data_IF_830214156697
#
_entry.id   IF_830214156697
#
_cell.length_a   1.000
_cell.length_b   1.000
_cell.length_c   1.000
_cell.angle_alpha   90.00
_cell.angle_beta   90.00
_cell.angle_gamma   90.00
#
_symmetry.space_group_name_H-M   'P 1'
#
loop_
_entity.id
_entity.type
_entity.pdbx_description
1 polymer ?
#
# COMPACT_ATOMS: atom_id res chain seq x y z
N UNK A 1 -14.49 26.98 6.41
CA UNK A 1 -15.13 25.54 5.99
C UNK A 1 -13.82 24.54 5.85
N UNK A 2 -13.60 23.32 6.99
CA UNK A 2 -12.50 22.83 6.48
C UNK A 2 -12.83 21.47 5.49
N UNK A 3 -11.44 21.15 4.68
CA UNK A 3 -11.18 20.61 3.30
C UNK A 3 -12.27 18.77 3.69
N UNK A 4 -12.88 18.38 4.88
CA UNK A 4 -13.63 17.27 5.43
C UNK A 4 -14.73 17.71 4.92
N UNK A 5 -15.31 18.85 5.15
CA UNK A 5 -16.53 19.37 4.68
C UNK A 5 -17.11 19.28 3.56
N UNK A 6 -16.53 19.81 2.51
CA UNK A 6 -16.72 19.37 1.38
C UNK A 6 -16.68 18.06 1.31
N UNK A 7 -16.17 17.37 1.28
CA UNK A 7 -15.63 16.14 0.74
C UNK A 7 -17.29 15.01 1.26
N UNK A 8 -18.54 15.29 1.97
CA UNK A 8 -18.91 15.15 2.24
C UNK A 8 -20.42 14.90 1.48
N UNK A 9 -20.50 15.91 0.29
CA UNK A 9 -21.11 16.06 -0.64
C UNK A 9 -20.77 14.81 -1.66
N UNK A 10 -19.86 14.48 -1.59
CA UNK A 10 -19.14 13.33 -2.92
C UNK A 10 -19.09 12.26 -2.42
N UNK A 11 -19.89 10.87 -2.86
CA UNK A 11 -20.37 9.49 -2.81
C UNK A 11 -18.88 8.43 -2.88
N UNK A 12 -19.01 8.28 -1.69
CA UNK A 12 -17.76 6.60 -1.22
C UNK A 12 -17.98 5.95 -2.17
N UNK A 13 -17.11 5.42 -2.93
CA UNK A 13 -16.97 4.38 -3.93
C UNK A 13 -15.93 3.60 -4.02
N UNK A 14 -15.97 2.31 -4.46
CA UNK A 14 -14.82 1.24 -4.65
C UNK A 14 -14.90 1.31 -6.25
N UNK A 15 -13.61 0.95 -6.47
CA UNK A 15 -12.87 1.17 -7.82
C UNK A 15 -12.04 -0.11 -7.97
N UNK A 16 -11.83 -1.27 -9.19
CA UNK A 16 -11.19 -1.98 -9.47
C UNK A 16 -10.87 -1.24 -10.50
N UNK A 17 -9.35 -0.89 -10.37
CA UNK A 17 -8.66 -0.19 -11.98
C UNK A 17 -7.67 -1.39 -12.48
N UNK A 18 -7.67 -1.24 -13.85
CA UNK A 18 -6.87 -1.50 -14.91
C UNK A 18 -5.77 -1.99 -13.89
N UNK A 19 -4.77 -1.19 -13.29
CA UNK A 19 -3.57 -1.78 -12.88
C UNK A 19 -3.42 -3.52 -12.15
N UNK A 20 -4.67 -3.43 -11.44
CA UNK A 20 -5.06 -4.17 -10.70
C UNK A 20 -5.34 -3.93 -9.06
N UNK A 21 -5.41 -2.57 -9.21
CA UNK A 21 -5.55 -2.22 -7.90
C UNK A 21 -7.24 -1.89 -7.45
N UNK A 22 -7.37 -1.75 -5.56
CA UNK A 22 -8.63 -2.18 -5.65
C UNK A 22 -8.49 -0.28 -4.65
N UNK A 23 -9.16 0.45 -4.63
CA UNK A 23 -9.46 1.71 -4.10
C UNK A 23 -10.91 2.21 -3.54
N UNK A 24 -10.83 2.73 -2.28
CA UNK A 24 -11.85 3.14 -1.77
C UNK A 24 -11.75 4.82 -1.87
N UNK A 25 -12.60 5.62 -2.19
CA UNK A 25 -12.67 7.26 -2.22
C UNK A 25 -13.93 7.39 -2.02
N UNK A 26 -13.37 8.97 -1.78
CA UNK A 26 -14.93 10.07 -2.04
C UNK A 26 -14.50 10.18 -3.60
N UNK A 27 -15.46 10.42 -4.17
CA UNK A 27 -15.56 10.73 -5.97
C UNK A 27 -15.97 11.61 -6.47
N UNK A 28 -15.46 12.40 -7.30
CA UNK A 28 -16.63 12.84 -8.33
C UNK A 28 -16.03 12.85 -9.92
N UNK A 29 -17.70 12.15 -10.12
CA UNK A 29 -17.99 11.59 -11.34
C UNK A 29 -18.54 12.05 -12.25
N UNK A 30 -18.33 13.14 -12.21
CA UNK A 30 -19.35 14.48 -12.96
C UNK A 30 -19.22 14.24 -14.28
N UNK A 31 -17.33 14.47 -14.50
CA UNK A 31 -16.98 14.26 -15.62
C UNK A 31 -17.15 13.15 -16.97
N UNK A 32 -17.53 13.28 -17.53
CA UNK A 32 -17.55 11.91 -18.61
C UNK A 32 -16.25 11.61 -18.95
N UNK A 33 -15.20 12.05 -18.83
CA UNK A 33 -13.69 11.17 -19.51
C UNK A 33 -12.94 10.46 -18.30
N UNK A 34 -13.32 11.56 -17.12
CA UNK A 34 -12.57 11.31 -15.50
C UNK A 34 -13.11 11.61 -14.69
N UNK A 35 -12.67 10.45 -13.61
CA UNK A 35 -12.82 10.70 -12.39
C UNK A 35 -11.84 11.20 -11.29
N UNK A 36 -12.31 12.04 -10.37
CA UNK A 36 -11.46 12.53 -9.81
C UNK A 36 -11.91 12.09 -8.15
N UNK A 37 -10.64 11.39 -7.40
CA UNK A 37 -10.59 10.96 -6.20
C UNK A 37 -9.96 11.90 -5.31
N UNK A 38 -10.42 11.95 -4.08
CA UNK A 38 -10.08 12.39 -2.73
C UNK A 38 -9.81 11.65 -1.62
N UNK A 39 -8.19 11.47 -1.45
CA UNK A 39 -7.93 10.55 -0.86
C UNK A 39 -8.43 9.35 -0.84
N UNK A 40 -7.63 8.60 -1.79
CA UNK A 40 -7.74 7.64 -2.23
C UNK A 40 -7.51 6.39 -1.11
N UNK A 41 -7.85 5.46 -0.76
CA UNK A 41 -7.20 4.37 0.01
C UNK A 41 -7.14 3.05 -0.60
N UNK A 42 -6.08 2.66 -0.78
CA UNK A 42 -6.04 0.82 -1.53
C UNK A 42 -6.34 -0.09 -0.19
N UNK A 43 -7.13 -1.10 -0.65
CA UNK A 43 -7.70 -1.94 -0.18
C UNK A 43 -6.63 -3.10 -0.38
N UNK A 44 -6.38 -3.42 0.81
CA UNK A 44 -5.25 -4.39 0.87
C UNK A 44 -5.61 -5.61 1.72
N UNK A 45 -5.18 -7.01 1.19
CA UNK A 45 -5.25 -7.54 2.13
C UNK A 45 -4.24 -8.11 3.02
N UNK A 46 -4.39 -8.21 4.04
CA UNK A 46 -3.17 -8.20 5.20
C UNK A 46 -2.68 -10.06 5.12
N UNK A 47 -1.70 -10.37 5.26
CA UNK A 47 -1.15 -11.66 5.44
C UNK A 47 0.01 -11.50 6.83
N UNK A 48 -0.68 -12.41 7.87
CA UNK A 48 0.22 -12.49 9.15
C UNK A 48 -0.40 -12.40 10.00
N UNK A 49 -0.41 -12.05 11.29
CA UNK A 49 -0.71 -12.80 12.53
C UNK A 49 -2.80 -12.05 12.60
N UNK A 50 -2.83 -10.63 12.07
CA UNK A 50 -4.06 -10.82 11.81
C UNK A 50 -4.94 -10.58 9.85
N UNK A 51 -5.45 -11.75 10.44
CA UNK A 51 -6.18 -11.68 8.68
C UNK A 51 -7.13 -11.13 8.32
N UNK A 52 -6.98 -9.97 7.10
CA UNK A 52 -8.19 -9.07 7.12
C UNK A 52 -7.64 -8.43 5.96
N UNK A 53 -8.74 -7.01 5.61
CA UNK A 53 -8.04 -6.35 4.55
C UNK A 53 -7.91 -4.98 5.40
N UNK A 54 -6.87 -4.39 5.04
CA UNK A 54 -6.29 -3.23 5.72
C UNK A 54 -6.62 -2.08 4.55
N UNK A 55 -6.88 -0.77 4.84
CA UNK A 55 -7.28 0.65 4.16
C UNK A 55 -5.41 1.16 4.74
N UNK A 56 -4.79 1.63 3.00
CA UNK A 56 -3.47 1.92 2.95
C UNK A 56 -4.14 3.43 1.77
N UNK A 57 -2.97 4.87 2.10
CA UNK A 57 -3.25 5.15 0.92
C UNK A 57 -2.26 4.64 -0.31
N UNK A 58 -3.17 5.43 -1.48
CA UNK A 58 -2.93 4.94 -2.83
C UNK A 58 -1.59 5.29 -3.23
N UNK A 59 -1.13 6.06 -3.31
CA UNK A 59 0.13 7.50 -3.72
C UNK A 59 0.48 7.87 -2.43
N UNK A 60 1.14 7.07 -1.38
CA UNK A 60 1.57 7.38 -0.03
C UNK A 60 2.77 8.44 -0.25
N UNK A 61 3.72 8.28 -1.32
CA UNK A 61 4.39 9.10 -1.84
C UNK A 61 3.87 10.71 -1.96
N UNK A 62 2.94 10.59 -2.60
CA UNK A 62 2.90 12.44 -3.12
C UNK A 62 2.24 12.71 -2.15
N UNK A 63 2.39 14.33 -2.47
CA UNK A 63 1.93 15.11 -1.44
C UNK A 63 0.64 15.64 -2.13
N UNK A 64 -0.34 14.87 -3.46
CA UNK A 64 -1.59 15.08 -3.80
C UNK A 64 -2.24 14.55 -3.00
N UNK A 65 -3.61 15.16 -2.70
CA UNK A 65 -4.72 14.34 -1.88
C UNK A 65 -5.93 14.36 -2.88
N UNK A 66 -5.69 14.60 -4.03
CA UNK A 66 -6.70 14.63 -5.09
C UNK A 66 -5.64 13.83 -6.30
N UNK A 67 -6.48 13.40 -6.95
CA UNK A 67 -6.20 11.86 -8.04
C UNK A 67 -7.20 12.46 -9.35
N UNK A 68 -7.07 12.34 -10.83
CA UNK A 68 -7.41 12.22 -11.43
C UNK A 68 -7.29 11.04 -12.47
N UNK A 69 -8.44 9.82 -12.68
CA UNK A 69 -8.01 9.10 -13.08
C UNK A 69 -9.03 9.19 -14.40
N UNK A 70 -8.58 8.06 -15.82
CA UNK A 70 -9.58 8.09 -16.83
C UNK A 70 -10.47 7.18 -16.70
N UNK A 71 -11.52 7.20 -17.03
CA UNK A 71 -12.94 6.30 -16.89
C UNK A 71 -11.96 4.92 -17.77
N UNK A 72 -11.44 5.07 -18.98
CA UNK A 72 -10.54 3.89 -19.37
C UNK A 72 -9.59 2.98 -18.58
N UNK A 73 -9.40 3.31 -17.15
CA UNK A 73 -8.52 2.54 -16.14
C UNK A 73 -9.44 1.97 -14.95
N UNK A 74 -11.26 2.47 -15.34
CA UNK A 74 -12.05 1.84 -14.27
C UNK A 74 -12.38 0.34 -15.02
N UNK A 75 -12.28 -0.65 -14.32
CA UNK A 75 -12.67 -1.66 -14.78
C UNK A 75 -14.48 -1.84 -14.25
N UNK A 76 -14.76 -1.46 -13.10
CA UNK A 76 -15.90 -1.63 -12.22
C UNK A 76 -15.96 -0.40 -10.78
N UNK A 77 -16.68 0.50 -10.86
CA UNK A 77 -17.25 1.24 -9.80
C UNK A 77 -18.53 1.10 -8.88
N UNK A 78 -18.46 0.96 -7.87
CA UNK A 78 -19.93 0.13 -6.90
C UNK A 78 -19.51 1.11 -5.82
N UNK A 79 -21.19 1.07 -5.12
CA UNK A 79 -21.07 1.42 -3.26
C UNK A 79 -20.30 0.72 -2.64
N UNK A 80 -19.63 1.01 -1.80
CA UNK A 80 -18.94 -0.21 -0.86
C UNK A 80 -19.97 -0.34 0.54
N UNK A 81 -19.69 -1.83 0.59
CA UNK A 81 -20.41 -2.10 1.67
C UNK A 81 -19.93 -1.39 2.98
N UNK A 82 -21.45 -1.27 3.92
CA UNK A 82 -21.60 -0.56 5.39
C UNK A 82 -19.89 -0.59 6.09
N UNK A 83 -19.36 -1.47 6.47
CA UNK A 83 -18.05 -1.92 7.03
C UNK A 83 -16.81 -1.06 6.16
N UNK A 84 -16.83 -1.29 4.61
CA UNK A 84 -16.06 -0.22 4.02
C UNK A 84 -16.15 0.96 4.24
N UNK A 85 -17.30 1.49 4.36
CA UNK A 85 -17.61 2.87 4.32
C UNK A 85 -17.48 3.18 5.69
N UNK A 86 -17.38 2.54 6.81
CA UNK A 86 -17.30 3.03 8.19
C UNK A 86 -15.50 3.09 8.00
N UNK A 87 -14.81 2.42 7.57
CA UNK A 87 -13.68 1.70 8.04
C UNK A 87 -12.97 3.06 7.17
N UNK A 88 -13.22 3.63 6.05
CA UNK A 88 -13.10 4.35 5.49
C UNK A 88 -12.86 5.69 6.06
N UNK A 89 -14.20 6.37 6.63
CA UNK A 89 -14.28 7.17 7.47
C UNK A 89 -13.78 7.68 8.17
N UNK A 90 -13.37 6.31 9.20
CA UNK A 90 -12.67 6.64 10.46
C UNK A 90 -11.22 6.58 10.02
N UNK A 91 -10.60 5.88 9.11
CA UNK A 91 -9.48 6.16 8.01
C UNK A 91 -9.11 7.72 8.07
N UNK A 92 -10.06 8.46 7.73
CA UNK A 92 -9.87 10.13 6.96
C UNK A 92 -9.88 10.88 7.98
N UNK A 93 -10.61 10.79 9.34
CA UNK A 93 -10.65 11.40 10.89
C UNK A 93 -8.94 11.33 11.20
N UNK A 94 -8.59 9.82 11.20
CA UNK A 94 -7.04 9.61 11.88
C UNK A 94 -5.93 9.96 10.87
N UNK A 95 -6.29 10.55 9.33
CA UNK A 95 -5.21 11.11 8.87
C UNK A 95 -5.69 12.87 8.85
N UNK A 96 -6.69 13.22 9.24
CA UNK A 96 -6.52 14.41 9.84
C UNK A 96 -6.27 15.12 11.45
N UNK A 97 -6.13 13.73 11.85
CA UNK A 97 -5.21 13.78 13.63
C UNK A 97 -3.72 13.92 12.87
N UNK A 98 -3.67 13.11 12.47
CA UNK A 98 -2.05 12.25 12.28
C UNK A 98 -1.53 12.17 11.31
N UNK A 99 -1.46 13.20 10.06
CA UNK A 99 -1.36 13.37 8.71
C UNK A 99 0.05 12.44 8.28
N UNK A 100 1.50 12.50 9.25
CA UNK A 100 2.20 11.81 9.29
C UNK A 100 2.27 10.41 9.07
N UNK A 101 1.43 9.47 9.99
CA UNK A 101 0.91 8.52 9.80
C UNK A 101 0.79 7.74 8.62
N UNK A 102 0.09 8.55 7.48
CA UNK A 102 -0.08 8.43 6.19
C UNK A 102 0.38 9.23 5.21
N UNK A 103 1.56 10.05 5.26
CA UNK A 103 2.84 10.24 4.11
C UNK A 103 3.65 10.28 4.78
N UNK A 104 4.68 10.21 3.59
CA UNK A 104 5.99 9.97 4.59
C UNK A 104 6.36 11.47 4.38
N UNK A 105 7.32 11.99 5.42
CA UNK A 105 7.85 13.18 5.63
C UNK A 105 8.91 13.00 5.54
N UNK A 106 9.94 14.37 4.88
CA UNK A 106 11.24 14.36 4.39
C UNK A 106 11.90 13.73 5.72
N UNK A 107 11.30 14.21 6.89
CA UNK A 107 12.26 13.80 8.08
C UNK A 107 12.48 12.16 8.28
N UNK A 108 11.43 11.43 7.59
CA UNK A 108 11.27 9.73 7.59
C UNK A 108 12.33 9.40 6.51
N UNK A 109 12.30 9.86 5.50
CA UNK A 109 13.63 9.77 4.55
C UNK A 109 14.99 10.43 5.24
N UNK A 110 15.47 10.94 6.08
CA UNK A 110 16.59 11.20 6.21
C UNK A 110 16.77 10.13 7.29
N UNK A 111 16.27 9.22 7.71
CA UNK A 111 16.27 7.89 8.39
C UNK A 111 16.23 7.11 7.31
N UNK A 112 15.74 6.83 6.55
CA UNK A 112 16.19 6.02 5.44
C UNK A 112 17.85 5.99 4.84
N UNK A 113 18.09 7.31 4.22
CA UNK A 113 19.75 7.63 4.01
C UNK A 113 20.15 7.09 4.78
N UNK A 114 20.53 7.36 6.10
CA UNK A 114 20.72 6.72 7.31
C UNK A 114 21.15 5.19 7.21
N UNK A 115 20.09 4.47 6.75
CA UNK A 115 20.35 3.13 6.58
C UNK A 115 20.78 2.02 5.57
N UNK A 116 20.96 3.20 4.96
CA UNK A 116 21.99 2.40 3.41
C UNK A 116 22.99 2.80 3.38
N UNK A 117 24.03 3.31 4.53
CA UNK A 117 25.31 2.66 4.54
C UNK A 117 25.54 1.08 4.73
N UNK A 118 24.82 0.27 4.09
CA UNK A 118 25.08 -1.12 3.58
C UNK A 118 26.57 -1.37 4.24
N UNK A 119 27.38 -1.74 4.58
CA UNK A 119 28.40 -2.40 4.93
C UNK A 119 28.37 -3.68 4.45
N UNK A 120 28.68 -4.26 3.46
CA UNK A 120 28.97 -5.52 2.99
C UNK A 120 29.89 -6.12 3.54
N UNK A 121 30.61 -6.04 4.17
CA UNK A 121 31.69 -6.19 5.38
C UNK A 121 31.37 -7.18 6.90
N UNK A 122 29.90 -6.55 6.91
CA UNK A 122 28.93 -6.82 8.54
C UNK A 122 28.24 -7.54 7.86
N UNK A 123 28.02 -8.34 6.81
CA UNK A 123 27.43 -9.46 6.78
C UNK A 123 27.73 -10.93 7.68
N UNK A 124 27.30 -10.35 8.93
CA UNK A 124 26.76 -11.55 9.74
C UNK A 124 26.02 -12.37 9.08
N UNK A 125 26.18 -13.70 8.20
CA UNK A 125 25.10 -14.23 7.81
C UNK A 125 24.08 -15.12 8.05
N UNK A 126 23.03 -14.95 7.92
CA UNK A 126 21.71 -15.07 7.78
C UNK A 126 21.44 -15.75 9.27
N UNK A 127 21.01 -15.05 10.45
CA UNK A 127 20.39 -15.67 11.42
C UNK A 127 19.47 -16.47 11.50
N UNK A 128 19.33 -17.61 11.67
CA UNK A 128 17.86 -18.59 12.05
C UNK A 128 17.39 -18.86 12.97
N UNK A 129 16.17 -18.85 13.66
CA UNK A 129 15.43 -18.66 14.62
C UNK A 129 16.22 -20.24 14.93
N UNK A 130 17.01 -21.22 14.10
CA UNK A 130 16.78 -22.55 14.99
C UNK A 130 17.86 -23.22 14.18
N UNK A 131 18.30 -23.94 14.89
CA UNK A 131 19.93 -24.97 14.13
C UNK A 131 19.30 -25.67 12.62
N UNK A 132 18.15 -26.13 12.61
CA UNK A 132 17.56 -26.89 12.25
C UNK A 132 16.88 -26.13 10.70
N UNK A 133 16.66 -24.67 11.20
CA UNK A 133 16.03 -24.06 9.86
C UNK A 133 17.68 -23.68 9.09
N UNK A 134 18.52 -23.08 10.14
CA UNK A 134 20.30 -23.35 8.92
C UNK A 134 20.71 -24.40 8.49
N UNK A 135 20.23 -25.64 8.67
CA UNK A 135 20.56 -27.08 8.48
C UNK A 135 19.87 -27.18 6.72
N UNK A 136 18.39 -27.11 6.70
CA UNK A 136 17.56 -26.76 5.56
C UNK A 136 17.92 -25.70 4.50
N UNK A 137 18.71 -24.73 5.12
CA UNK A 137 18.95 -23.75 4.35
C UNK A 137 20.37 -24.31 3.56
N UNK A 138 20.92 -24.46 4.36
CA UNK A 138 22.05 -24.98 3.67
C UNK A 138 22.51 -25.82 2.21
N UNK A 139 21.24 -27.02 3.07
CA UNK A 139 21.03 -28.24 1.84
C UNK A 139 20.39 -28.03 0.67
N UNK A 140 19.55 -26.61 0.99
CA UNK A 140 18.62 -25.89 -0.62
C UNK A 140 19.95 -25.02 -1.33
N UNK A 141 20.71 -24.89 -0.57
CA UNK A 141 22.07 -23.57 -1.26
C UNK A 141 22.74 -24.77 -1.80
N UNK A 142 23.08 -26.14 -1.43
CA UNK A 142 23.91 -26.73 -1.90
C UNK A 142 23.57 -27.41 -3.33
N UNK A 143 21.82 -27.88 -3.28
CA UNK A 143 21.09 -28.47 -4.46
C UNK A 143 21.47 -27.40 -5.47
N UNK A 144 21.00 -26.18 -5.16
CA UNK A 144 21.26 -25.41 -6.39
C UNK A 144 22.48 -25.21 -6.77
N UNK A 145 23.58 -25.22 -5.94
CA UNK A 145 25.08 -24.96 -6.92
C UNK A 145 24.96 -26.62 -7.82
N UNK A 146 24.76 -27.69 -7.12
CA UNK A 146 25.16 -28.92 -7.57
C UNK A 146 24.25 -29.09 -9.13
N UNK A 147 23.30 -28.58 -9.24
CA UNK A 147 21.91 -28.13 -10.21
C UNK A 147 22.70 -27.24 -11.39
N UNK A 148 23.21 -26.25 -11.03
CA UNK A 148 23.82 -25.99 -12.16
C UNK A 148 25.00 -25.95 -12.59
N UNK A 149 26.01 -26.76 -11.83
CA UNK A 149 27.29 -27.21 -12.71
C UNK A 149 26.61 -29.11 -13.28
N UNK A 150 25.60 -29.56 -13.74
CA UNK A 150 24.96 -30.34 -14.40
C UNK A 150 24.53 -29.60 -15.19
N UNK A 151 24.47 -28.61 -16.08
CA UNK A 151 23.77 -28.04 -17.07
C UNK A 151 25.22 -27.73 -18.04
N UNK A 152 26.02 -27.43 -17.24
CA UNK A 152 27.75 -27.54 -18.51
C UNK A 152 28.56 -29.29 -18.89
#
# INVERSE_FOLDING_TARGET
MTYSEELYNYDILVFKLTSGDTVVSYADISDPDTVRLYRPLEIRYMTGGRRGHGLMPWMPFSDSEVFNIHRRNIIVAEKPIKIMIEGYINSQEMYDEEPARYKYTEEQNEDWELQEEYDPSQEEGVRFADEKSAQIYEAMIQKIANTQMKVH
#
